data_IF_801795065960
#
_entry.id   IF_801795065960
#
_cell.length_a   1.000
_cell.length_b   1.000
_cell.length_c   1.000
_cell.angle_alpha   90.00
_cell.angle_beta   90.00
_cell.angle_gamma   90.00
#
_symmetry.space_group_name_H-M   'P 1'
#
loop_
_entity.id
_entity.type
_entity.pdbx_description
1 polymer ?
#
# COMPACT_ATOMS: atom_id res chain seq x y z
N UNK A 1 -0.90 -0.77 -16.11
CA UNK A 1 0.39 -1.73 -15.70
C UNK A 1 -0.16 -2.96 -14.47
N UNK A 2 0.49 -4.01 -15.06
CA UNK A 2 -0.07 -5.27 -14.17
C UNK A 2 0.76 -6.13 -12.53
N UNK A 3 0.36 -6.36 -12.25
CA UNK A 3 0.70 -6.92 -11.34
C UNK A 3 2.37 -7.28 -11.16
N UNK A 4 2.35 -7.78 -12.12
CA UNK A 4 3.94 -8.54 -12.78
C UNK A 4 4.55 -6.77 -13.15
N UNK A 5 3.80 -6.35 -13.65
CA UNK A 5 4.92 -4.61 -13.82
C UNK A 5 5.17 -4.42 -12.46
N UNK A 6 4.73 -4.24 -11.45
CA UNK A 6 4.93 -3.48 -10.30
C UNK A 6 6.31 -4.53 -9.63
N UNK A 7 5.78 -5.73 -10.28
CA UNK A 7 7.15 -6.82 -9.47
C UNK A 7 8.17 -6.43 -10.12
N UNK A 8 8.35 -6.39 -11.33
CA UNK A 8 9.49 -5.74 -11.68
C UNK A 8 9.68 -4.62 -11.63
N UNK A 9 8.88 -3.45 -11.41
CA UNK A 9 10.15 -2.14 -11.13
C UNK A 9 10.46 -2.45 -9.94
N UNK A 10 9.97 -3.12 -8.69
CA UNK A 10 10.79 -3.02 -7.49
C UNK A 10 11.45 -4.11 -7.43
N UNK A 11 11.99 -4.94 -8.70
CA UNK A 11 13.61 -5.50 -8.54
C UNK A 11 14.41 -4.62 -9.21
N UNK A 12 13.72 -3.74 -10.61
CA UNK A 12 14.80 -2.65 -11.15
C UNK A 12 15.13 -1.32 -10.28
N UNK A 13 14.32 -1.29 -9.90
CA UNK A 13 14.55 -0.19 -8.54
C UNK A 13 15.10 -0.50 -7.27
N UNK A 14 15.66 -1.43 -7.15
CA UNK A 14 15.83 -2.02 -5.65
C UNK A 14 15.15 -1.70 -4.08
N UNK A 15 14.00 -1.69 -4.91
CA UNK A 15 12.78 -0.93 -3.89
C UNK A 15 12.93 -2.00 -2.72
N UNK A 16 13.17 -0.99 -1.32
CA UNK A 16 13.03 -1.44 0.04
C UNK A 16 11.96 -1.81 0.39
N UNK A 17 10.74 -0.73 0.14
CA UNK A 17 9.70 -0.22 0.87
C UNK A 17 8.69 0.45 0.11
N UNK A 18 7.62 -0.40 0.14
CA UNK A 18 6.37 -0.28 -0.91
C UNK A 18 5.09 0.47 0.44
N UNK A 19 4.93 1.85 -0.28
CA UNK A 19 4.14 2.80 0.68
C UNK A 19 2.50 3.15 0.13
N UNK A 20 1.80 1.96 0.40
CA UNK A 20 0.47 1.99 0.14
C UNK A 20 -0.44 3.22 0.58
N UNK A 21 -1.06 3.60 -0.47
CA UNK A 21 -1.37 5.02 0.15
C UNK A 21 -3.20 5.07 -0.06
N UNK A 22 -3.64 6.01 0.67
CA UNK A 22 -5.63 5.74 0.49
C UNK A 22 -5.68 7.07 1.15
N UNK A 23 -7.14 7.53 0.99
CA UNK A 23 -7.63 8.85 1.39
C UNK A 23 -9.06 8.55 2.70
N UNK A 24 -8.47 8.81 3.44
CA UNK A 24 -9.98 8.99 4.45
C UNK A 24 -11.31 10.39 4.03
N UNK A 25 -12.32 9.65 4.91
CA UNK A 25 -13.81 10.41 4.45
C UNK A 25 -13.37 12.12 4.59
N UNK A 26 -12.45 12.68 5.14
CA UNK A 26 -12.11 14.04 5.21
C UNK A 26 -11.11 14.52 4.10
N UNK A 27 -10.65 13.23 2.87
CA UNK A 27 -9.64 13.69 1.88
C UNK A 27 -8.69 14.06 2.36
N UNK A 28 -8.02 13.06 3.67
CA UNK A 28 -6.60 13.25 4.21
C UNK A 28 -5.89 11.82 3.69
N UNK A 29 -4.57 12.14 2.65
CA UNK A 29 -4.35 10.93 2.18
C UNK A 29 -3.74 10.62 3.87
N UNK A 30 -3.74 9.05 3.99
CA UNK A 30 -2.99 8.72 4.83
C UNK A 30 -1.97 7.24 4.01
N UNK A 31 -1.30 6.59 4.78
CA UNK A 31 -0.43 5.55 3.91
C UNK A 31 0.33 4.62 5.17
N UNK A 32 0.66 3.15 4.53
CA UNK A 32 1.14 2.67 5.09
C UNK A 32 2.46 1.73 4.20
N UNK A 33 3.27 2.01 5.10
CA UNK A 33 4.59 1.35 4.28
C UNK A 33 4.80 -0.37 4.65
N UNK A 34 5.27 -0.61 3.79
CA UNK A 34 5.30 -2.03 3.97
C UNK A 34 6.77 -2.86 3.16
N UNK A 35 7.65 -3.22 4.01
CA UNK A 35 9.08 -4.02 3.03
C UNK A 35 8.21 -4.53 1.91
N UNK A 36 9.22 -4.50 1.01
CA UNK A 36 8.84 -4.88 -0.65
C UNK A 36 9.01 -6.15 -1.04
N UNK A 37 9.75 -6.91 0.29
CA UNK A 37 9.52 -8.70 -0.02
C UNK A 37 8.20 -9.13 0.75
N UNK A 38 7.24 -8.38 1.29
CA UNK A 38 5.92 -8.47 1.67
C UNK A 38 4.71 -8.46 0.43
N UNK A 39 5.20 -8.13 -0.80
CA UNK A 39 4.67 -7.31 -2.24
C UNK A 39 4.84 -8.90 -3.08
N UNK A 40 3.68 -9.58 -3.08
CA UNK A 40 4.21 -11.12 -3.64
C UNK A 40 2.71 -10.67 -4.98
N UNK A 41 2.69 -12.12 -5.72
CA UNK A 41 0.91 -12.10 -6.62
C UNK A 41 0.09 -12.47 -5.83
N UNK A 42 0.16 -12.81 -4.50
CA UNK A 42 -0.91 -13.03 -3.95
C UNK A 42 -1.23 -11.76 -3.39
N UNK A 43 -0.86 -10.82 -2.82
CA UNK A 43 -0.85 -9.24 -2.48
C UNK A 43 -1.51 -8.49 -3.08
N UNK A 44 -1.91 -8.79 -4.44
CA UNK A 44 -2.35 -8.11 -5.28
C UNK A 44 -3.84 -8.80 -5.62
N UNK A 45 -3.90 -9.76 -4.85
CA UNK A 45 -5.27 -10.64 -5.12
C UNK A 45 -6.37 -10.93 -3.67
N UNK A 46 -5.50 -10.41 -2.73
CA UNK A 46 -5.95 -10.86 -1.01
C UNK A 46 -5.77 -9.20 -0.17
N UNK A 47 -5.01 -8.68 -0.99
CA UNK A 47 -4.52 -7.36 -0.60
C UNK A 47 -3.74 -7.06 1.05
N UNK A 48 -3.81 -6.28 1.75
CA UNK A 48 -3.25 -6.27 3.12
C UNK A 48 -4.37 -5.69 4.23
N UNK A 49 -4.68 -6.93 5.35
CA UNK A 49 -5.30 -6.53 6.59
C UNK A 49 -4.93 -5.39 6.84
N UNK A 50 -5.56 -4.29 7.65
CA UNK A 50 -5.30 -3.32 8.30
C UNK A 50 -6.57 -2.91 9.15
N UNK A 51 -6.37 -2.42 10.39
CA UNK A 51 -7.40 -1.56 11.28
C UNK A 51 -8.02 -0.31 10.97
N UNK A 52 -9.24 -0.41 10.41
CA UNK A 52 -9.75 0.45 10.22
C UNK A 52 -10.45 1.47 11.59
N UNK A 53 -10.13 0.94 12.82
CA UNK A 53 -10.50 2.36 13.67
C UNK A 53 -9.65 2.85 13.78
N UNK A 54 -8.47 2.86 13.38
CA UNK A 54 -7.98 4.46 13.54
C UNK A 54 -8.36 5.34 12.69
N UNK A 55 -9.18 5.17 11.41
CA UNK A 55 -9.56 6.32 10.99
C UNK A 55 -10.78 6.81 11.16
N UNK A 56 -10.53 8.27 11.25
CA UNK A 56 -11.35 8.87 12.20
C UNK A 56 -12.51 8.98 10.93
N UNK A 57 -13.91 8.56 11.15
CA UNK A 57 -14.79 8.33 10.64
C UNK A 57 -15.41 6.84 9.88
N UNK A 58 -14.37 5.89 10.18
CA UNK A 58 -14.70 4.41 9.56
C UNK A 58 -15.13 3.46 10.52
N UNK A 59 -15.84 2.35 9.89
CA UNK A 59 -15.96 1.58 10.53
C UNK A 59 -15.94 1.45 12.10
N UNK A 60 -16.97 1.37 13.37
CA UNK A 60 -17.12 1.44 14.87
C UNK A 60 -15.57 0.11 15.25
N UNK A 61 -15.90 -0.25 16.23
CA UNK A 61 -14.59 -1.19 16.52
C UNK A 61 -14.94 -2.43 16.42
N UNK A 62 -15.96 -3.02 16.64
CA UNK A 62 -16.98 -4.50 16.50
C UNK A 62 -16.75 -4.68 15.01
N UNK A 63 -15.75 -4.21 13.74
CA UNK A 63 -15.73 -4.83 12.27
C UNK A 63 -14.96 -3.67 11.74
N UNK A 64 -13.75 -3.19 12.88
CA UNK A 64 -13.08 -2.57 12.14
C UNK A 64 -11.65 -2.79 11.31
N UNK A 65 -11.13 -4.60 11.14
CA UNK A 65 -10.70 -5.42 9.95
C UNK A 65 -11.21 -5.13 8.82
N UNK A 66 -10.40 -4.53 7.82
CA UNK A 66 -10.21 -3.96 6.40
C UNK A 66 -9.23 -4.79 5.70
N UNK A 67 -9.61 -4.81 4.12
CA UNK A 67 -8.46 -4.95 3.26
C UNK A 67 -7.81 -3.43 2.73
N UNK A 68 -6.77 -3.22 2.53
CA UNK A 68 -6.23 -2.79 1.60
C UNK A 68 -5.59 -3.20 0.31
N UNK A 69 -6.29 -3.00 -0.49
CA UNK A 69 -6.65 -3.90 -1.98
C UNK A 69 -5.41 -2.68 -2.87
N UNK A 70 -4.66 -3.22 -3.13
CA UNK A 70 -3.38 -2.53 -3.95
C UNK A 70 -4.02 -2.22 -5.43
N UNK A 71 -3.91 -1.53 -5.93
CA UNK A 71 -4.35 -0.89 -7.29
C UNK A 71 -2.50 -0.94 -8.55
N UNK A 72 -2.28 -1.90 -9.05
CA UNK A 72 -0.90 -2.02 -9.34
C UNK A 72 -0.80 -1.02 -10.78
N UNK A 73 -2.15 -0.21 -11.47
CA UNK A 73 -1.80 0.92 -12.34
C UNK A 73 -1.39 2.00 -11.17
N UNK A 74 -1.24 2.03 -10.38
CA UNK A 74 -0.75 3.34 -9.45
C UNK A 74 0.33 3.40 -9.01
N UNK A 75 1.03 2.37 -9.49
CA UNK A 75 2.13 2.25 -8.96
C UNK A 75 3.20 3.52 -9.42
N UNK A 76 4.30 3.98 -8.56
CA UNK A 76 5.05 5.28 -8.65
C UNK A 76 6.27 5.11 -7.94
N UNK A 77 7.34 5.84 -7.83
CA UNK A 77 8.29 5.79 -7.46
C UNK A 77 8.38 7.11 -6.35
N UNK A 78 8.57 7.10 -5.19
CA UNK A 78 8.49 8.09 -4.62
C UNK A 78 9.90 9.32 -4.58
N UNK A 79 9.93 10.35 -5.15
CA UNK A 79 10.85 10.99 -5.52
C UNK A 79 11.58 11.74 -4.43
N UNK A 80 11.30 11.53 -2.77
CA UNK A 80 11.40 12.54 -1.98
C UNK A 80 11.65 11.21 -0.78
N UNK A 81 11.84 10.00 -0.73
CA UNK A 81 11.97 9.17 0.35
C UNK A 81 13.56 8.80 0.14
N UNK A 82 14.09 8.98 1.49
CA UNK A 82 16.04 9.02 1.55
C UNK A 82 16.51 8.05 1.91
N UNK A 83 15.70 6.51 1.38
CA UNK A 83 16.65 5.51 1.74
C UNK A 83 17.43 4.70 0.31
N UNK A 84 17.03 5.77 -0.59
CA UNK A 84 18.10 5.23 -1.71
C UNK A 84 19.50 6.67 -1.50
N UNK A 85 19.62 7.02 -0.61
CA UNK A 85 21.12 7.23 -0.34
C UNK A 85 22.13 6.75 0.36
#
# INVERSE_FOLDING_TARGET
>A
MSAEHVLTMLNEHEVKFVDLRFTDTKGKEQHVTIPSHQVNAEFFEEGKMFDGSSIGGWKGINESDMVLMPDATTALIDPFYEERR
#
